data_IF_471700524380
#
_entry.id   IF_471700524380
#
_cell.length_a   1.000
_cell.length_b   1.000
_cell.length_c   1.000
_cell.angle_alpha   90.00
_cell.angle_beta   90.00
_cell.angle_gamma   90.00
#
_symmetry.space_group_name_H-M   'P 1'
#
loop_
_entity.id
_entity.type
_entity.pdbx_description
1 polymer ?
#
# COMPACT_ATOMS: atom_id res chain seq x y z
N UNK A 1 -31.69 -39.49 -35.83
CA UNK A 1 -31.86 -40.11 -34.68
C UNK A 1 -29.98 -41.02 -34.70
N UNK A 2 -30.58 -42.54 -35.44
CA UNK A 2 -29.69 -43.62 -35.66
C UNK A 2 -27.93 -43.04 -35.95
N UNK A 3 -28.05 -41.94 -36.99
CA UNK A 3 -26.94 -41.26 -37.58
C UNK A 3 -26.19 -40.71 -36.44
N UNK A 4 -26.72 -39.86 -36.01
CA UNK A 4 -26.44 -38.74 -34.93
C UNK A 4 -25.59 -39.69 -33.26
N UNK A 5 -26.26 -40.64 -33.05
CA UNK A 5 -25.93 -41.56 -31.89
C UNK A 5 -24.90 -42.37 -32.96
N UNK A 6 -24.53 -42.74 -33.92
CA UNK A 6 -23.59 -43.04 -34.32
C UNK A 6 -21.64 -42.23 -34.68
N UNK A 7 -22.64 -41.26 -34.82
CA UNK A 7 -21.42 -40.31 -34.96
C UNK A 7 -20.93 -39.70 -33.42
N UNK A 8 -21.85 -39.77 -32.69
CA UNK A 8 -21.51 -39.36 -31.44
C UNK A 8 -20.49 -40.45 -30.81
N UNK A 9 -20.80 -41.84 -31.22
CA UNK A 9 -19.77 -42.91 -30.18
C UNK A 9 -18.45 -42.98 -30.82
N UNK A 10 -18.72 -42.49 -32.58
CA UNK A 10 -17.48 -42.75 -33.45
C UNK A 10 -16.61 -41.44 -33.01
N UNK A 11 -17.13 -40.39 -32.12
CA UNK A 11 -16.31 -38.87 -31.61
C UNK A 11 -16.01 -39.32 -30.75
N UNK A 12 -16.54 -39.84 -29.61
CA UNK A 12 -16.08 -40.44 -28.74
C UNK A 12 -14.96 -41.10 -28.21
N UNK A 13 -15.41 -42.56 -29.38
CA UNK A 13 -14.38 -43.48 -29.61
C UNK A 13 -13.05 -42.97 -30.05
N UNK A 14 -12.87 -41.80 -30.91
CA UNK A 14 -11.80 -41.32 -31.30
C UNK A 14 -10.94 -40.31 -30.10
N UNK A 15 -11.25 -39.67 -29.19
CA UNK A 15 -11.17 -39.33 -28.12
C UNK A 15 -10.37 -39.72 -27.00
N UNK A 16 -11.22 -40.89 -26.83
CA UNK A 16 -10.52 -41.75 -25.69
C UNK A 16 -9.46 -42.88 -26.19
N UNK A 17 -8.79 -43.06 -26.63
CA UNK A 17 -7.63 -43.83 -27.25
C UNK A 17 -6.69 -42.62 -27.34
N UNK A 18 -6.78 -41.13 -27.20
CA UNK A 18 -5.81 -40.29 -27.24
C UNK A 18 -5.25 -39.33 -25.92
N UNK A 19 -6.03 -39.34 -24.84
CA UNK A 19 -6.16 -38.68 -24.14
C UNK A 19 -5.67 -39.57 -22.57
N UNK A 20 -5.43 -38.66 -21.76
CA UNK A 20 -5.50 -38.80 -19.95
C UNK A 20 -6.53 -39.89 -19.65
N UNK A 21 -7.90 -40.72 -20.40
CA UNK A 21 -8.44 -40.91 -20.04
C UNK A 21 -8.89 -42.17 -20.27
N UNK A 22 -8.09 -42.74 -21.27
CA UNK A 22 -8.32 -44.05 -21.71
C UNK A 22 -7.84 -45.29 -20.63
N UNK A 23 -7.43 -44.83 -19.59
CA UNK A 23 -7.04 -45.47 -18.11
C UNK A 23 -8.43 -46.11 -17.29
N UNK A 24 -8.96 -44.63 -17.54
CA UNK A 24 -10.32 -44.58 -16.72
C UNK A 24 -11.20 -45.47 -17.41
N UNK A 25 -11.57 -45.22 -18.86
CA UNK A 25 -12.48 -45.69 -19.22
C UNK A 25 -12.59 -47.42 -19.06
N UNK A 26 -11.05 -48.19 -18.92
CA UNK A 26 -11.05 -49.51 -18.79
C UNK A 26 -11.15 -49.56 -17.40
N UNK A 27 -10.71 -49.04 -16.13
CA UNK A 27 -11.00 -49.64 -14.64
C UNK A 27 -12.43 -49.19 -14.66
N UNK A 28 -13.27 -48.42 -15.13
CA UNK A 28 -14.81 -47.98 -15.35
C UNK A 28 -15.12 -49.14 -16.23
N UNK A 29 -14.75 -49.61 -16.98
CA UNK A 29 -15.47 -50.92 -17.80
C UNK A 29 -15.75 -52.66 -16.50
N UNK A 30 -14.43 -52.72 -16.10
CA UNK A 30 -14.54 -53.65 -15.44
C UNK A 30 -14.48 -53.78 -14.43
N UNK A 31 -14.57 -52.25 -13.15
CA UNK A 31 -15.43 -52.39 -12.09
C UNK A 31 -16.89 -52.75 -12.59
N UNK A 32 -17.84 -52.08 -13.19
CA UNK A 32 -18.97 -51.80 -13.50
C UNK A 32 -19.13 -53.62 -13.82
N UNK A 33 -18.49 -54.46 -14.91
CA UNK A 33 -18.51 -55.68 -15.18
C UNK A 33 -18.84 -56.38 -14.05
N UNK A 34 -17.82 -56.58 -12.78
CA UNK A 34 -17.40 -56.76 -11.59
C UNK A 34 -18.85 -56.81 -10.47
N UNK A 35 -19.24 -55.84 -10.93
CA UNK A 35 -20.42 -55.16 -9.86
C UNK A 35 -21.48 -55.50 -10.32
N UNK A 36 -21.93 -55.62 -11.77
CA UNK A 36 -23.21 -56.25 -12.25
C UNK A 36 -23.14 -57.54 -11.97
N UNK A 37 -22.42 -58.38 -11.99
CA UNK A 37 -22.00 -59.99 -11.97
C UNK A 37 -22.27 -60.27 -10.39
N UNK A 38 -21.82 -59.92 -9.71
CA UNK A 38 -22.26 -59.77 -8.23
C UNK A 38 -23.28 -58.97 -7.71
N UNK A 39 -24.28 -58.62 -8.28
CA UNK A 39 -25.90 -57.95 -7.91
C UNK A 39 -26.63 -58.76 -8.57
N UNK A 40 -26.29 -59.44 -9.88
CA UNK A 40 -27.16 -60.16 -10.62
C UNK A 40 -28.19 -61.10 -10.03
N UNK A 41 -27.15 -61.64 -8.65
CA UNK A 41 -28.23 -62.91 -7.96
C UNK A 41 -29.09 -61.98 -7.42
N UNK A 42 -29.28 -61.00 -7.14
CA UNK A 42 -30.12 -59.57 -5.82
C UNK A 42 -31.60 -59.64 -7.04
N UNK A 43 -31.07 -59.12 -8.53
CA UNK A 43 -32.01 -58.98 -9.46
C UNK A 43 -33.11 -59.94 -9.67
N UNK A 44 -32.98 -61.02 -9.34
CA UNK A 44 -33.72 -62.14 -9.81
C UNK A 44 -34.67 -62.44 -8.50
N UNK A 45 -34.26 -62.26 -7.23
CA UNK A 45 -34.63 -62.91 -6.06
C UNK A 45 -35.39 -62.05 -5.26
N UNK A 46 -35.55 -60.34 -5.39
CA UNK A 46 -36.20 -59.59 -4.24
C UNK A 46 -36.51 -58.16 -5.07
N UNK A 47 -36.88 -58.30 -6.01
CA UNK A 47 -36.56 -56.75 -7.22
C UNK A 47 -37.72 -55.41 -6.47
N UNK A 48 -37.98 -55.54 -6.14
CA UNK A 48 -38.60 -54.38 -5.28
C UNK A 48 -37.94 -53.57 -4.36
N UNK A 49 -37.39 -54.45 -3.71
CA UNK A 49 -36.63 -53.78 -1.96
C UNK A 49 -35.34 -53.11 -2.97
N UNK A 50 -34.91 -54.61 -3.88
CA UNK A 50 -33.36 -53.61 -4.44
C UNK A 50 -33.68 -52.15 -5.49
N UNK A 51 -34.89 -52.58 -6.16
CA UNK A 51 -34.91 -51.21 -6.95
C UNK A 51 -34.85 -49.88 -6.28
N UNK A 52 -35.37 -49.67 -5.13
CA UNK A 52 -35.72 -48.66 -4.25
C UNK A 52 -34.06 -48.57 -3.60
N UNK A 53 -33.40 -49.28 -3.18
CA UNK A 53 -31.92 -49.39 -2.64
C UNK A 53 -31.25 -48.97 -3.54
N UNK A 54 -31.13 -49.69 -5.02
CA UNK A 54 -30.66 -49.06 -5.69
C UNK A 54 -30.50 -47.73 -6.37
N UNK A 55 -31.37 -47.28 -6.70
CA UNK A 55 -32.48 -46.18 -7.01
C UNK A 55 -31.11 -45.14 -5.86
N UNK A 56 -31.59 -45.07 -4.41
CA UNK A 56 -31.00 -44.79 -3.42
C UNK A 56 -29.55 -44.53 -3.51
N UNK A 57 -29.08 -45.66 -3.69
CA UNK A 57 -27.54 -45.66 -4.07
C UNK A 57 -27.29 -44.69 -5.43
N UNK A 58 -27.92 -45.13 -6.33
CA UNK A 58 -27.61 -44.56 -7.54
C UNK A 58 -27.66 -42.99 -7.54
N UNK A 59 -28.94 -42.41 -6.78
CA UNK A 59 -28.92 -41.17 -6.34
C UNK A 59 -27.83 -40.78 -5.58
N UNK A 60 -27.23 -41.38 -4.87
CA UNK A 60 -26.31 -41.16 -3.88
C UNK A 60 -24.68 -40.88 -4.77
N UNK A 61 -24.66 -41.63 -5.67
CA UNK A 61 -23.29 -41.78 -6.96
C UNK A 61 -23.57 -40.47 -7.64
N UNK A 62 -24.85 -40.25 -7.94
CA UNK A 62 -24.81 -38.93 -9.06
C UNK A 62 -24.47 -37.68 -8.00
N UNK A 63 -24.63 -37.80 -7.15
CA UNK A 63 -24.85 -36.47 -5.69
C UNK A 63 -23.82 -36.68 -5.81
N UNK A 64 -22.48 -37.46 -5.38
CA UNK A 64 -21.19 -37.67 -5.25
C UNK A 64 -20.55 -37.62 -6.44
N UNK A 65 -20.53 -37.87 -7.82
CA UNK A 65 -20.41 -37.25 -8.99
C UNK A 65 -20.62 -35.13 -9.19
N UNK A 66 -20.90 -35.27 -8.92
CA UNK A 66 -21.65 -33.21 -8.97
C UNK A 66 -20.95 -32.73 -8.04
N UNK A 67 -20.49 -33.05 -6.88
CA UNK A 67 -19.66 -32.81 -5.47
C UNK A 67 -18.42 -32.64 -5.90
N UNK A 68 -17.93 -34.20 -6.54
CA UNK A 68 -15.89 -34.19 -7.31
C UNK A 68 -16.33 -33.29 -8.09
N UNK A 69 -16.95 -33.39 -9.29
CA UNK A 69 -17.04 -32.18 -10.50
C UNK A 69 -16.87 -30.64 -9.93
N UNK A 70 -17.61 -30.38 -9.01
CA UNK A 70 -17.50 -29.26 -8.51
C UNK A 70 -16.06 -28.92 -7.81
N UNK A 71 -16.05 -29.72 -6.53
CA UNK A 71 -14.55 -29.64 -6.25
C UNK A 71 -13.58 -29.54 -7.16
N UNK A 72 -13.43 -30.84 -8.10
CA UNK A 72 -12.31 -30.41 -9.03
C UNK A 72 -12.27 -29.16 -9.63
N UNK A 73 -13.65 -28.92 -10.14
CA UNK A 73 -13.24 -27.19 -11.20
C UNK A 73 -13.02 -26.54 -10.00
N UNK A 74 -13.22 -26.37 -9.16
CA UNK A 74 -12.81 -25.30 -8.01
C UNK A 74 -11.42 -25.41 -7.91
N UNK A 75 -10.79 -26.68 -7.39
CA UNK A 75 -9.57 -27.03 -7.38
C UNK A 75 -8.20 -26.63 -8.34
N UNK A 76 -9.04 -26.63 -10.00
CA UNK A 76 -8.10 -25.99 -11.25
C UNK A 76 -8.52 -24.60 -11.10
N UNK A 77 -9.58 -24.18 -10.97
CA UNK A 77 -9.98 -22.85 -11.01
C UNK A 77 -8.97 -22.13 -9.99
N UNK A 78 -8.61 -22.33 -8.76
CA UNK A 78 -7.84 -21.81 -7.59
C UNK A 78 -6.49 -22.27 -8.35
N UNK A 79 -5.83 -23.20 -8.48
CA UNK A 79 -4.54 -23.79 -8.97
C UNK A 79 -4.16 -22.67 -10.28
N UNK A 80 -5.41 -22.22 -11.80
CA UNK A 80 -5.23 -21.39 -12.44
C UNK A 80 -4.50 -20.11 -11.88
N UNK A 81 -5.36 -19.62 -10.79
CA UNK A 81 -5.37 -18.41 -10.17
C UNK A 81 -3.93 -18.18 -9.57
N UNK A 82 -3.61 -19.04 -8.92
CA UNK A 82 -2.01 -19.04 -8.58
C UNK A 82 -1.52 -18.96 -9.32
N UNK A 83 -1.12 -19.56 -10.87
CA UNK A 83 -0.29 -19.37 -11.56
C UNK A 83 0.05 -18.40 -12.36
N UNK A 84 -1.10 -17.59 -12.49
CA UNK A 84 -1.27 -16.28 -13.14
C UNK A 84 -0.75 -15.07 -12.33
N UNK A 85 -0.81 -15.16 -10.92
CA UNK A 85 -0.83 -14.74 -9.75
C UNK A 85 0.89 -14.34 -9.77
N UNK A 86 1.90 -15.72 -9.86
CA UNK A 86 3.40 -16.58 -9.98
C UNK A 86 3.95 -15.44 -11.38
N UNK A 87 3.33 -15.72 -12.42
CA UNK A 87 3.28 -15.25 -13.65
C UNK A 87 3.57 -13.77 -13.48
N UNK A 88 2.46 -13.05 -12.93
CA UNK A 88 2.72 -11.68 -12.44
C UNK A 88 3.49 -10.96 -11.47
N UNK A 89 4.34 -12.27 -10.80
CA UNK A 89 5.71 -11.79 -9.64
C UNK A 89 6.97 -12.04 -10.51
N UNK A 90 6.73 -12.80 -11.16
CA UNK A 90 7.88 -13.40 -12.42
C UNK A 90 8.13 -12.09 -12.53
N UNK A 91 6.97 -11.95 -13.90
CA UNK A 91 6.73 -10.52 -14.88
C UNK A 91 7.65 -9.29 -14.20
N UNK A 92 7.66 -9.23 -12.66
CA UNK A 92 7.97 -7.78 -11.66
C UNK A 92 9.41 -8.23 -11.87
N UNK A 93 9.86 -9.31 -11.22
CA UNK A 93 11.09 -9.42 -10.85
C UNK A 93 11.72 -9.19 -12.12
N UNK A 94 11.55 -10.30 -13.62
CA UNK A 94 12.41 -9.87 -14.66
C UNK A 94 12.93 -8.39 -15.46
N UNK A 95 11.88 -7.29 -14.38
CA UNK A 95 12.09 -6.49 -15.14
C UNK A 95 12.75 -5.66 -13.90
N UNK A 96 13.08 -6.32 -12.48
CA UNK A 96 13.79 -5.76 -11.53
C UNK A 96 15.28 -4.77 -11.94
N UNK A 97 16.01 -3.87 -11.56
CA UNK A 97 16.74 -3.21 -11.81
C UNK A 97 17.21 -2.81 -13.58
N UNK A 98 16.39 -2.87 -14.38
CA UNK A 98 16.06 -2.15 -15.55
C UNK A 98 15.75 -0.70 -15.06
N UNK A 99 16.45 -0.11 -15.85
CA UNK A 99 16.32 1.33 -16.02
C UNK A 99 15.13 2.53 -16.70
N UNK A 100 14.71 2.00 -17.84
CA UNK A 100 13.91 2.18 -18.59
C UNK A 100 12.65 1.82 -18.69
N UNK A 101 11.47 3.57 -19.38
CA UNK A 101 10.45 3.72 -18.86
C UNK A 101 10.07 2.68 -19.48
N UNK A 102 9.89 1.41 -20.57
CA UNK A 102 9.34 0.27 -20.74
C UNK A 102 9.32 -1.24 -19.28
N UNK A 103 10.12 -0.65 -18.24
CA UNK A 103 10.46 -1.41 -17.07
C UNK A 103 8.90 -0.59 -16.14
N UNK A 104 8.50 0.86 -16.21
CA UNK A 104 7.88 0.95 -15.70
C UNK A 104 6.53 1.13 -16.01
N UNK A 105 6.46 1.22 -17.38
CA UNK A 105 4.96 0.85 -17.56
C UNK A 105 4.67 -0.75 -17.49
N UNK A 106 5.43 -1.73 -18.02
CA UNK A 106 5.10 -2.82 -17.72
C UNK A 106 4.90 -3.41 -15.99
N UNK A 107 5.54 -3.22 -15.18
CA UNK A 107 4.97 -3.24 -13.89
C UNK A 107 4.15 -2.34 -13.31
N UNK A 108 4.08 -1.28 -13.30
CA UNK A 108 2.85 -0.59 -12.92
C UNK A 108 1.54 -1.33 -13.83
N UNK A 109 1.75 -1.69 -14.54
CA UNK A 109 0.12 -2.92 -15.49
C UNK A 109 0.11 -4.00 -14.69
N UNK A 110 1.63 -4.50 -14.31
CA UNK A 110 1.08 -5.85 -13.79
C UNK A 110 0.83 -5.64 -12.56
N UNK A 111 1.15 -4.38 -11.32
CA UNK A 111 0.73 -4.11 -10.40
C UNK A 111 -0.58 -4.13 -10.20
N UNK A 112 -1.53 -3.48 -11.20
CA UNK A 112 -2.60 -3.23 -11.41
C UNK A 112 -3.49 -4.62 -11.65
N UNK A 113 -2.68 -5.46 -12.01
CA UNK A 113 -3.60 -6.87 -12.44
C UNK A 113 -3.47 -7.42 -11.10
N UNK A 114 -2.48 -7.45 -9.98
CA UNK A 114 -1.89 -7.84 -9.10
C UNK A 114 -3.35 -7.64 -7.98
N UNK A 115 -3.35 -6.27 -7.83
CA UNK A 115 -4.45 -5.67 -7.26
C UNK A 115 -6.07 -5.85 -7.01
N UNK A 116 -6.32 -6.70 -8.79
CA UNK A 116 -7.47 -7.33 -9.13
C UNK A 116 -7.86 -8.64 -8.48
N UNK A 117 -6.86 -9.32 -8.08
CA UNK A 117 -6.28 -10.15 -6.98
C UNK A 117 -6.25 -10.07 -5.28
N UNK A 118 -6.54 -8.52 -5.29
CA UNK A 118 -6.53 -8.05 -3.67
C UNK A 118 -4.69 -8.40 -3.73
N UNK A 119 -3.51 -8.48 -4.18
CA UNK A 119 -2.36 -8.93 -3.49
C UNK A 119 -2.11 -6.97 -3.60
N UNK A 120 -1.48 -7.27 -2.19
CA UNK A 120 -1.03 -5.72 -2.19
C UNK A 120 0.24 -5.85 -1.20
N UNK A 121 1.09 -6.59 -0.50
CA UNK A 121 2.48 -6.96 0.20
C UNK A 121 2.94 -7.60 -1.57
N UNK A 122 4.25 -7.17 -2.03
CA UNK A 122 4.94 -7.03 -3.21
C UNK A 122 6.18 -6.75 -2.86
N UNK A 123 7.10 -7.15 -3.30
CA UNK A 123 8.45 -6.95 -3.47
C UNK A 123 8.64 -6.40 -4.68
N UNK A 124 9.16 -5.01 -4.71
CA UNK A 124 9.20 -3.96 -5.52
C UNK A 124 10.28 -3.10 -5.21
N UNK A 125 11.96 -3.50 -4.62
CA UNK A 125 13.03 -3.10 -4.16
C UNK A 125 13.54 -3.24 -5.46
N UNK A 126 14.92 -1.93 -5.52
CA UNK A 126 14.97 -1.53 -7.02
C UNK A 126 14.61 -1.08 -8.38
N UNK A 127 12.94 -1.39 -8.43
CA UNK A 127 12.22 -1.06 -9.08
C UNK A 127 12.03 -0.17 -10.14
N UNK A 128 12.18 0.29 -11.29
CA UNK A 128 12.40 1.48 -11.87
C UNK A 128 10.36 1.88 -12.26
N UNK A 129 10.35 2.58 -11.65
CA UNK A 129 8.92 3.25 -11.47
C UNK A 129 9.01 4.75 -12.25
N UNK A 130 9.98 4.75 -12.40
CA UNK A 130 9.86 6.35 -12.49
C UNK A 130 8.71 6.97 -13.73
N UNK A 131 8.13 7.77 -13.88
CA UNK A 131 6.72 8.49 -14.22
C UNK A 131 5.38 7.48 -13.91
N UNK A 132 5.78 6.58 -13.40
CA UNK A 132 4.76 5.49 -13.31
C UNK A 132 3.08 6.02 -12.81
N UNK A 133 2.33 5.42 -13.71
CA UNK A 133 0.99 6.06 -13.12
C UNK A 133 0.28 4.74 -12.67
N UNK A 134 0.40 5.22 -10.75
CA UNK A 134 0.18 4.24 -9.76
C UNK A 134 -0.64 4.39 -9.12
N UNK A 135 -1.77 5.96 -9.40
CA UNK A 135 -2.77 6.36 -8.64
C UNK A 135 -4.15 5.36 -8.21
N UNK A 136 -4.47 5.30 -7.11
CA UNK A 136 -5.13 4.42 -6.56
C UNK A 136 -4.78 3.13 -6.22
N UNK A 137 -3.30 3.10 -6.26
CA UNK A 137 -3.34 1.25 -6.43
C UNK A 137 -2.94 1.28 -4.57
N UNK A 138 -3.10 -0.33 -4.73
CA UNK A 138 -3.13 -0.97 -3.24
C UNK A 138 -1.80 -1.63 -2.90
N UNK A 139 -0.11 -0.93 -2.16
CA UNK A 139 0.80 -1.09 -2.27
C UNK A 139 1.02 -1.62 -0.52
N UNK A 140 -0.10 -1.78 0.46
CA UNK A 140 0.22 -2.19 1.72
C UNK A 140 1.16 -2.89 2.23
N UNK A 141 2.23 -2.39 2.98
CA UNK A 141 3.27 -3.19 3.80
C UNK A 141 3.95 -3.87 2.32
N UNK A 142 3.98 -3.20 1.08
CA UNK A 142 5.08 -3.48 -0.04
C UNK A 142 6.26 -3.25 0.47
N UNK A 143 7.44 -3.81 -0.14
CA UNK A 143 8.90 -3.70 -0.13
C UNK A 143 9.24 -3.03 -1.24
N UNK A 144 9.71 -1.33 -1.33
CA UNK A 144 9.64 -0.28 -1.90
C UNK A 144 11.79 0.44 -2.14
N UNK A 145 12.03 -0.62 -1.42
CA UNK A 145 13.76 0.12 -0.83
C UNK A 145 13.90 0.52 -2.11
N UNK A 146 14.79 1.31 -2.29
CA UNK A 146 15.56 2.19 -3.23
C UNK A 146 14.59 1.95 -4.52
N UNK A 147 13.44 1.91 -4.46
CA UNK A 147 12.55 1.66 -5.62
C UNK A 147 12.55 3.34 -6.27
N UNK A 148 12.65 3.27 -7.63
CA UNK A 148 13.17 4.44 -8.24
C UNK A 148 11.38 5.31 -8.93
N UNK A 149 11.40 5.79 -7.93
CA UNK A 149 9.69 6.97 -8.51
C UNK A 149 9.65 7.92 -8.44
N UNK A 150 10.50 8.29 -9.17
CA UNK A 150 10.89 10.06 -9.26
C UNK A 150 9.59 10.24 -10.54
N UNK A 151 8.92 11.13 -10.52
CA UNK A 151 7.69 11.47 -10.88
C UNK A 151 6.39 10.48 -11.19
N UNK A 152 6.45 9.86 -10.13
CA UNK A 152 5.35 8.38 -10.40
C UNK A 152 4.28 9.37 -9.68
N UNK A 153 2.78 8.94 -10.62
CA UNK A 153 2.05 9.11 -10.02
C UNK A 153 1.25 8.18 -8.95
N UNK A 154 1.45 8.69 -7.94
CA UNK A 154 0.98 8.21 -6.63
C UNK A 154 -0.64 8.40 -6.19
N UNK A 155 -1.25 9.26 -6.63
CA UNK A 155 -2.06 9.88 -5.75
C UNK A 155 -3.45 9.06 -5.30
N UNK A 156 -3.94 9.22 -4.08
CA UNK A 156 -5.06 8.45 -3.76
C UNK A 156 -4.25 7.24 -3.22
N UNK A 157 -3.36 6.40 -3.48
CA UNK A 157 -2.51 4.99 -3.61
C UNK A 157 -2.44 4.74 -1.90
N UNK A 158 -2.28 3.52 -1.41
CA UNK A 158 -2.98 2.61 -0.41
C UNK A 158 -1.29 2.46 0.32
N UNK A 159 -0.47 2.80 0.79
CA UNK A 159 0.69 2.67 0.97
C UNK A 159 1.14 2.14 2.39
N UNK A 160 0.28 1.92 3.30
CA UNK A 160 0.47 2.14 4.74
C UNK A 160 1.29 0.87 5.01
N UNK A 161 2.31 1.33 5.80
CA UNK A 161 3.67 0.73 6.04
C UNK A 161 4.12 0.08 5.26
N UNK A 162 4.43 0.56 4.15
CA UNK A 162 5.24 0.35 3.15
C UNK A 162 6.55 0.62 3.42
N UNK A 163 7.69 -0.01 3.17
CA UNK A 163 9.55 0.07 3.24
C UNK A 163 10.00 0.78 2.00
N UNK A 164 9.80 1.81 2.09
CA UNK A 164 10.35 3.15 0.89
C UNK A 164 11.64 3.63 1.33
N UNK A 165 12.37 2.65 2.41
CA UNK A 165 13.89 3.32 2.47
C UNK A 165 14.77 3.76 1.46
N UNK A 166 15.26 4.86 1.00
CA UNK A 166 15.96 5.16 0.37
C UNK A 166 15.64 5.34 -1.29
N UNK A 167 14.10 5.46 -0.71
CA UNK A 167 13.48 5.47 -2.33
C UNK A 167 13.65 7.11 -3.34
N UNK A 168 13.69 6.84 -4.32
CA UNK A 168 13.48 8.24 -5.14
C UNK A 168 12.09 8.43 -5.38
N UNK A 169 11.60 9.37 -4.88
CA UNK A 169 10.03 9.88 -5.20
C UNK A 169 10.25 11.16 -5.66
N UNK A 170 11.37 12.33 -6.21
CA UNK A 170 11.45 13.36 -6.21
C UNK A 170 10.35 13.79 -7.35
N UNK A 171 9.64 14.88 -7.26
CA UNK A 171 8.25 15.39 -7.97
C UNK A 171 7.23 14.27 -7.77
N UNK A 172 7.19 13.14 -7.50
CA UNK A 172 6.25 12.61 -7.19
C UNK A 172 4.93 12.84 -6.55
N UNK A 173 3.59 12.82 -7.51
CA UNK A 173 2.55 12.91 -6.44
C UNK A 173 1.79 11.98 -5.66
N UNK A 174 2.26 12.38 -4.47
CA UNK A 174 1.40 11.36 -3.57
C UNK A 174 -0.02 12.10 -2.60
N UNK A 175 -0.43 13.11 -3.11
CA UNK A 175 -1.37 13.77 -2.64
C UNK A 175 -2.83 12.76 -2.40
N UNK A 176 -3.18 12.80 -1.33
CA UNK A 176 -4.33 12.18 -0.04
C UNK A 176 -4.02 10.86 -0.28
N UNK A 177 -2.55 10.37 -0.25
CA UNK A 177 -2.38 8.95 -0.36
C UNK A 177 -2.09 8.58 1.03
N UNK A 178 -1.93 7.48 1.40
CA UNK A 178 -2.10 6.97 3.03
C UNK A 178 -0.47 6.21 2.87
N UNK A 179 0.02 6.78 3.53
CA UNK A 179 1.56 6.24 4.11
C UNK A 179 1.59 6.10 5.41
N UNK A 180 0.36 5.87 6.56
CA UNK A 180 0.85 5.44 7.77
C UNK A 180 1.64 5.12 8.12
N UNK A 181 2.56 4.63 8.94
CA UNK A 181 3.60 4.28 9.58
C UNK A 181 4.19 3.52 8.57
N UNK A 182 4.55 4.20 7.00
CA UNK A 182 5.49 3.65 6.36
C UNK A 182 6.78 4.15 6.59
N UNK A 183 7.83 3.46 6.11
CA UNK A 183 9.02 3.39 6.70
C UNK A 183 9.95 4.48 5.21
N UNK A 184 10.13 5.77 5.43
CA UNK A 184 11.28 6.49 4.12
C UNK A 184 11.90 7.34 4.73
N UNK A 185 13.05 6.25 5.29
CA UNK A 185 14.06 6.77 6.10
C UNK A 185 14.85 7.15 5.34
N UNK A 186 16.08 8.44 4.64
CA UNK A 186 16.44 8.63 3.56
C UNK A 186 16.17 8.57 2.59
N UNK A 187 14.78 8.24 2.26
CA UNK A 187 14.13 8.87 0.72
C UNK A 187 14.74 10.36 0.45
N UNK A 188 14.52 10.12 -1.04
CA UNK A 188 14.28 11.54 -1.62
C UNK A 188 12.86 11.95 -2.25
N UNK A 189 12.17 12.75 -1.11
CA UNK A 189 10.95 13.32 -2.00
C UNK A 189 11.08 14.73 -2.27
N UNK A 190 12.16 15.48 -2.78
CA UNK A 190 12.50 17.07 -3.30
C UNK A 190 11.01 17.58 -4.00
N UNK A 191 10.29 18.22 -3.97
CA UNK A 191 9.76 18.82 -4.89
C UNK A 191 8.27 17.68 -5.00
N UNK A 192 8.29 16.68 -4.63
CA UNK A 192 6.67 15.89 -4.01
C UNK A 192 5.81 16.83 -3.81
N UNK A 193 4.52 16.04 -4.17
CA UNK A 193 3.16 16.49 -4.04
C UNK A 193 2.91 15.94 -2.71
N UNK A 194 2.24 15.86 -1.49
CA UNK A 194 2.27 15.82 -0.47
C UNK A 194 0.96 16.09 -0.27
N UNK A 195 0.04 16.90 -0.53
CA UNK A 195 -0.90 17.34 -0.05
C UNK A 195 -1.98 16.67 0.40
N UNK A 196 -2.58 16.80 1.86
CA UNK A 196 -3.54 16.05 2.51
C UNK A 196 -2.93 14.28 2.80
N UNK A 197 -1.79 14.45 2.65
CA UNK A 197 -1.33 12.66 2.91
C UNK A 197 -1.38 12.65 4.40
N UNK A 198 -2.03 11.33 4.61
CA UNK A 198 -1.53 10.56 5.40
C UNK A 198 -0.33 10.25 5.79
N UNK A 199 1.05 10.62 6.66
CA UNK A 199 1.98 10.60 7.02
C UNK A 199 1.87 10.05 8.91
N UNK A 200 1.24 9.87 8.97
CA UNK A 200 0.76 9.48 10.78
C UNK A 200 1.65 8.41 11.05
N UNK A 201 2.44 8.47 12.05
CA UNK A 201 3.68 7.30 12.78
C UNK A 201 4.63 7.05 11.45
N UNK A 202 4.57 7.55 10.75
CA UNK A 202 5.86 7.08 9.40
C UNK A 202 6.92 8.04 9.95
N UNK A 203 7.84 6.93 9.79
CA UNK A 203 9.54 7.26 9.72
C UNK A 203 10.15 8.28 8.48
N UNK A 204 10.50 9.24 8.57
CA UNK A 204 11.07 9.74 7.70
C UNK A 204 12.29 10.56 8.03
N UNK A 205 13.31 10.04 9.16
CA UNK A 205 14.62 9.83 9.64
C UNK A 205 15.45 10.38 8.16
N UNK A 206 16.24 11.58 8.28
CA UNK A 206 17.04 11.77 7.17
C UNK A 206 16.75 12.26 5.40
N UNK A 207 15.19 11.74 5.61
CA UNK A 207 14.34 12.03 4.54
C UNK A 207 14.89 12.99 3.90
N UNK A 208 14.62 13.72 2.17
CA UNK A 208 14.84 14.81 2.10
C UNK A 208 13.47 15.41 1.17
N UNK A 209 12.52 16.47 1.75
CA UNK A 209 11.55 16.97 1.57
C UNK A 209 11.66 18.26 0.83
N UNK A 210 13.00 18.80 0.29
CA UNK A 210 13.34 19.76 -0.26
C UNK A 210 12.00 20.72 -1.09
N UNK A 211 11.51 21.70 -0.84
CA UNK A 211 10.39 22.42 -1.57
C UNK A 211 9.23 21.61 -1.61
N UNK A 212 9.08 20.17 -1.00
CA UNK A 212 7.85 19.60 -1.00
C UNK A 212 6.32 20.24 -0.60
N UNK A 213 5.45 20.01 -1.56
CA UNK A 213 3.46 20.47 -0.80
C UNK A 213 3.39 19.84 0.41
N UNK A 214 3.69 20.20 1.04
CA UNK A 214 3.08 19.04 2.37
C UNK A 214 1.66 19.72 2.90
N UNK A 215 0.94 20.73 2.46
CA UNK A 215 0.03 21.41 2.83
C UNK A 215 -1.34 20.50 3.01
N UNK A 216 -1.51 20.59 4.39
CA UNK A 216 -2.75 19.80 5.23
C UNK A 216 -2.37 18.35 5.43
N UNK A 217 -1.29 17.67 5.25
CA UNK A 217 -0.55 16.52 5.55
C UNK A 217 -1.20 16.40 6.77
N UNK A 218 -0.58 15.29 7.31
CA UNK A 218 -0.75 14.23 8.80
C UNK A 218 0.24 13.56 8.96
N UNK A 219 0.53 14.15 9.75
CA UNK A 219 2.35 13.87 10.32
C UNK A 219 2.60 13.55 11.70
N UNK A 220 1.11 13.49 12.62
CA UNK A 220 1.27 13.09 13.64
C UNK A 220 2.25 11.79 14.43
N UNK A 221 2.80 12.15 14.80
CA UNK A 221 4.06 11.06 15.86
C UNK A 221 4.75 10.75 14.57
N UNK A 222 5.12 11.26 13.47
CA UNK A 222 6.06 11.21 12.84
C UNK A 222 7.64 11.10 12.95
N UNK A 223 8.48 10.29 12.88
CA UNK A 223 9.62 10.41 12.94
C UNK A 223 10.68 11.85 11.83
N UNK A 224 10.28 12.70 11.73
CA UNK A 224 11.31 13.65 10.61
C UNK A 224 12.27 14.15 11.20
N UNK A 225 13.38 13.58 12.43
CA UNK A 225 14.49 14.03 12.89
C UNK A 225 15.58 13.85 11.68
N UNK A 226 16.33 15.51 11.65
CA UNK A 226 17.50 15.19 10.64
C UNK A 226 17.34 15.65 9.28
N UNK A 227 15.41 15.23 9.10
CA UNK A 227 14.73 16.01 7.71
C UNK A 227 15.30 16.98 7.56
N UNK A 228 14.93 17.06 5.65
CA UNK A 228 15.16 18.28 5.14
C UNK A 228 13.92 18.78 4.88
N UNK A 229 13.35 19.62 5.22
CA UNK A 229 12.36 20.48 4.58
C UNK A 229 12.63 22.12 4.33
N UNK A 230 13.81 22.39 3.88
CA UNK A 230 13.96 23.48 3.48
C UNK A 230 12.98 24.05 2.21
N UNK A 231 12.35 24.74 2.09
CA UNK A 231 11.30 25.68 1.41
C UNK A 231 10.21 25.19 0.94
N UNK A 232 9.99 24.12 2.46
CA UNK A 232 8.55 23.15 2.43
C UNK A 232 7.39 23.91 2.57
N UNK A 233 6.18 23.64 1.79
CA UNK A 233 4.74 24.36 2.25
C UNK A 233 4.15 23.27 3.28
N UNK A 234 4.34 23.33 4.91
CA UNK A 234 3.89 22.46 5.48
C UNK A 234 2.61 23.32 6.34
N UNK A 235 1.78 24.23 5.22
CA UNK A 235 0.42 24.77 5.67
C UNK A 235 -0.63 24.24 6.49
N UNK A 236 -0.77 24.19 7.83
CA UNK A 236 -2.45 23.65 8.26
C UNK A 236 -2.02 22.33 8.55
N UNK A 237 -0.28 21.53 8.62
CA UNK A 237 0.20 20.42 8.35
C UNK A 237 -0.22 19.97 9.82
N UNK A 238 -0.87 18.59 10.21
CA UNK A 238 -0.64 18.03 11.55
C UNK A 238 0.40 17.63 11.83
N UNK A 239 1.56 18.08 12.59
CA UNK A 239 2.77 17.91 13.63
C UNK A 239 2.61 17.50 14.78
N UNK A 240 1.04 16.97 15.60
CA UNK A 240 1.29 17.02 16.72
C UNK A 240 1.75 15.39 17.37
N UNK A 241 3.38 15.87 17.86
CA UNK A 241 4.11 14.90 18.77
C UNK A 241 5.00 14.38 17.45
N UNK A 242 5.13 14.83 16.31
CA UNK A 242 5.95 14.51 15.67
C UNK A 242 7.97 15.05 16.12
N UNK A 243 8.64 14.01 15.72
CA UNK A 243 10.40 14.61 16.27
C UNK A 243 10.87 15.33 14.78
N UNK A 244 10.78 16.50 15.29
CA UNK A 244 11.64 17.63 14.09
C UNK A 244 12.76 17.52 14.65
N UNK A 245 13.45 16.89 15.57
CA UNK A 245 14.69 17.19 16.37
C UNK A 245 15.94 17.27 14.41
N UNK A 246 17.08 18.37 14.88
CA UNK A 246 17.53 18.37 13.84
C UNK A 246 17.38 18.92 12.37
N UNK A 247 15.68 19.00 12.46
CA UNK A 247 15.40 19.39 11.04
C UNK A 247 16.00 20.75 10.89
N UNK A 248 16.04 20.50 9.06
CA UNK A 248 16.21 21.84 8.38
C UNK A 248 15.10 22.25 7.40
N UNK A 249 14.65 23.47 8.25
CA UNK A 249 12.90 23.93 8.13
C UNK A 249 13.49 25.49 7.52
N UNK A 250 14.89 25.70 6.59
CA UNK A 250 14.92 27.16 6.35
C UNK A 250 13.53 27.73 5.35
N UNK A 251 13.20 28.68 5.62
CA UNK A 251 11.99 29.20 4.79
C UNK A 251 11.28 28.15 4.44
N UNK A 252 10.93 27.16 5.25
CA UNK A 252 9.47 26.61 5.49
C UNK A 252 7.88 27.37 5.83
N UNK A 253 7.26 26.87 5.30
CA UNK A 253 5.70 27.70 5.59
C UNK A 253 5.03 26.52 6.95
N UNK A 254 5.05 27.04 7.48
CA UNK A 254 4.23 26.59 9.20
C UNK A 254 2.79 27.45 9.17
N UNK A 255 2.32 27.98 8.13
CA UNK A 255 1.12 28.89 8.87
C UNK A 255 -0.03 27.67 8.91
N UNK A 256 -0.64 27.87 10.10
CA UNK A 256 -1.43 27.01 10.64
C UNK A 256 -1.30 25.63 11.26
N UNK A 257 0.31 25.10 11.18
CA UNK A 257 0.41 24.20 11.11
C UNK A 257 0.10 23.72 13.07
N UNK A 258 -0.16 22.43 13.20
CA UNK A 258 -0.30 22.14 14.69
C UNK A 258 0.27 21.48 15.09
N UNK A 259 1.02 21.89 15.99
CA UNK A 259 2.52 21.58 16.55
C UNK A 259 2.83 21.00 17.98
N UNK A 260 1.27 20.31 18.53
CA UNK A 260 1.37 20.50 20.37
C UNK A 260 2.11 18.99 20.61
N UNK A 261 3.37 19.36 21.20
CA UNK A 261 4.33 18.00 21.58
C UNK A 261 4.95 17.38 20.68
N UNK A 262 5.51 18.49 19.57
CA UNK A 262 6.72 18.35 18.76
C UNK A 262 7.55 18.78 18.79
N UNK A 263 8.89 17.73 19.05
CA UNK A 263 10.09 18.17 19.22
C UNK A 263 10.96 18.91 18.22
N UNK A 264 11.37 20.07 18.91
CA UNK A 264 12.22 20.92 17.14
C UNK A 264 13.28 21.37 17.90
N UNK A 265 14.44 19.96 18.98
CA UNK A 265 15.45 20.50 19.28
C UNK A 265 16.92 20.66 18.35
N UNK A 266 17.22 21.26 18.32
CA UNK A 266 18.53 21.56 17.52
C UNK A 266 17.86 21.90 15.98
N UNK A 267 16.60 22.34 15.47
CA UNK A 267 16.20 22.55 14.14
C UNK A 267 16.65 23.99 13.58
N UNK A 268 16.67 24.43 12.54
CA UNK A 268 16.85 25.28 11.87
C UNK A 268 15.97 25.89 11.35
N UNK A 269 15.04 27.18 12.31
CA UNK A 269 13.98 27.82 11.76
C UNK A 269 14.14 29.12 11.24
N UNK A 270 15.49 29.04 10.52
CA UNK A 270 15.38 30.34 9.69
C UNK A 270 14.61 30.73 8.84
N UNK A 271 14.27 31.95 8.23
CA UNK A 271 13.49 32.46 7.22
C UNK A 271 11.70 31.68 7.45
N UNK A 272 11.65 31.09 8.26
CA UNK A 272 10.58 30.28 8.59
C UNK A 272 9.21 30.78 8.31
N UNK A 273 7.93 30.99 8.18
CA UNK A 273 6.67 31.87 8.12
C UNK A 273 5.77 31.01 9.06
N UNK A 274 5.37 31.90 10.04
CA UNK A 274 3.95 31.44 11.04
C UNK A 274 3.46 32.40 10.70
N UNK A 275 1.97 32.01 10.52
CA UNK A 275 1.14 32.57 9.79
C UNK A 275 -0.06 32.35 11.08
N UNK A 276 -1.27 33.52 10.85
CA UNK A 276 -2.29 33.17 11.90
C UNK A 276 -3.24 32.36 11.30
N UNK A 277 -3.67 31.09 12.08
CA UNK A 277 -4.82 30.99 12.13
C UNK A 277 -5.55 31.61 13.32
N UNK A 278 -7.19 32.01 12.73
CA UNK A 278 -8.23 32.23 14.55
C UNK A 278 -7.58 31.99 15.79
N UNK A 279 -7.21 30.61 16.20
CA UNK A 279 -6.35 30.04 17.03
C UNK A 279 -5.45 30.63 17.72
N UNK A 280 -4.84 31.08 17.11
CA UNK A 280 -3.60 31.92 18.05
C UNK A 280 -4.32 33.50 18.52
N UNK A 281 -5.93 33.94 18.00
CA UNK A 281 -6.28 34.95 18.39
C UNK A 281 -7.02 34.51 20.07
N UNK A 282 -6.97 33.42 19.91
CA UNK A 282 -7.91 32.96 21.19
C UNK A 282 -6.56 32.78 22.63
N UNK A 283 -5.74 33.01 22.41
CA UNK A 283 -4.58 33.04 23.43
C UNK A 283 -4.30 34.24 24.03
N UNK A 284 -5.07 34.95 24.34
CA UNK A 284 -5.22 36.22 24.78
C UNK A 284 -3.54 36.61 25.89
N UNK A 285 -2.84 37.49 25.86
CA UNK A 285 -1.32 38.13 26.10
C UNK A 285 -0.23 37.33 26.74
N UNK A 286 -0.66 35.62 26.44
CA UNK A 286 0.42 34.96 26.96
C UNK A 286 1.05 33.81 26.20
N UNK A 287 0.94 34.47 24.61
CA UNK A 287 1.66 33.97 23.02
C UNK A 287 2.86 33.01 23.60
N UNK A 288 3.66 33.41 24.55
CA UNK A 288 5.28 33.31 24.83
C UNK A 288 5.40 31.73 25.52
N UNK A 289 4.29 31.61 26.88
CA UNK A 289 4.58 30.37 27.56
C UNK A 289 3.23 29.73 26.94
N UNK A 290 2.83 29.54 26.08
CA UNK A 290 2.06 28.64 25.20
C UNK A 290 3.63 28.41 23.82
N UNK A 291 4.01 29.45 23.10
CA UNK A 291 4.96 28.72 22.02
C UNK A 291 5.95 28.12 22.82
N UNK A 292 6.85 28.75 24.00
CA UNK A 292 7.82 27.81 24.26
C UNK A 292 7.35 26.52 24.71
N UNK A 293 6.16 26.16 25.60
CA UNK A 293 5.72 24.68 25.37
C UNK A 293 5.45 23.52 24.58
N UNK A 294 4.38 24.74 23.99
CA UNK A 294 3.82 24.09 22.69
C UNK A 294 5.36 23.17 21.19
N UNK A 295 6.26 24.43 21.36
CA UNK A 295 7.14 23.81 20.39
C UNK A 295 8.76 23.41 20.88
N UNK A 296 8.58 23.04 22.06
CA UNK A 296 10.05 22.59 23.16
C UNK A 296 11.14 23.66 22.42
N UNK A 297 11.15 24.78 22.33
CA UNK A 297 12.42 25.65 21.76
C UNK A 297 13.77 25.77 21.97
N UNK A 298 14.28 24.71 23.34
CA UNK A 298 15.04 24.72 23.80
C UNK A 298 16.63 24.00 23.01
N UNK A 299 17.32 24.65 22.70
CA UNK A 299 18.44 24.48 21.84
C UNK A 299 17.97 24.55 20.24
N UNK A 300 17.03 25.37 19.61
CA UNK A 300 16.70 25.66 18.43
C UNK A 300 18.08 26.41 18.65
N UNK A 301 18.30 26.13 16.59
CA UNK A 301 19.74 27.00 16.19
C UNK A 301 19.40 28.13 15.72
N UNK A 302 18.47 28.61 15.18
CA UNK A 302 17.92 30.16 14.55
C UNK A 302 16.69 30.18 14.19
N UNK A 303 16.12 31.69 14.59
CA UNK A 303 15.44 32.00 14.13
C UNK A 303 15.22 33.19 13.26
N UNK A 304 16.55 33.41 12.97
CA UNK A 304 16.90 34.83 12.09
C UNK A 304 15.70 35.15 11.11
N UNK A 305 15.35 35.86 10.66
CA UNK A 305 14.50 36.41 9.65
C UNK A 305 13.46 35.34 9.52
N UNK A 306 12.92 34.87 10.49
CA UNK A 306 11.13 34.33 10.62
C UNK A 306 10.57 35.07 10.62
N UNK A 307 9.61 35.14 9.96
CA UNK A 307 8.04 36.05 10.41
C UNK A 307 7.27 35.46 11.06
N UNK A 308 7.06 36.05 11.58
CA UNK A 308 5.82 35.79 13.06
C UNK A 308 4.56 36.05 12.87
N UNK A 309 3.62 35.56 13.50
CA UNK A 309 2.22 35.23 13.60
C UNK A 309 1.60 37.00 13.25
N UNK A 310 2.49 38.35 13.69
CA UNK A 310 2.19 39.70 13.39
C UNK A 310 2.44 39.85 12.26
N UNK A 311 2.82 39.47 11.34
CA UNK A 311 3.70 39.70 9.61
C UNK A 311 5.12 40.42 10.21
N UNK A 312 5.78 40.60 11.34
CA UNK A 312 6.74 41.12 11.60
C UNK A 312 7.94 40.17 11.43
N UNK A 313 9.22 40.83 11.31
CA UNK A 313 10.31 39.61 11.52
C UNK A 313 10.67 39.67 13.07
N UNK A 314 10.82 38.27 13.31
CA UNK A 314 12.07 37.66 14.83
C UNK A 314 12.78 38.84 14.78
N UNK A 315 13.37 39.39 16.24
CA UNK A 315 13.68 40.82 16.43
C UNK A 315 13.86 40.81 18.00
N UNK A 316 14.72 41.36 18.44
CA UNK A 316 15.63 42.03 20.06
C UNK A 316 13.10 41.20 20.98
N UNK A 317 12.95 42.83 20.41
CA UNK A 317 11.44 42.55 20.78
C UNK A 317 11.27 41.06 21.69
N UNK A 318 10.96 40.17 20.68
CA UNK A 318 10.79 38.70 20.66
C UNK A 318 11.58 37.88 21.28
N UNK A 319 12.87 38.33 21.64
CA UNK A 319 13.74 37.24 21.97
C UNK A 319 13.72 37.94 23.65
N UNK A 320 13.77 38.80 24.11
CA UNK A 320 13.12 39.46 25.21
C UNK A 320 12.57 39.28 25.64
N UNK A 321 10.88 39.55 25.15
CA UNK A 321 9.84 38.35 25.33
C UNK A 321 10.16 36.99 24.68
N UNK A 322 10.61 36.41 25.32
CA UNK A 322 11.59 34.94 25.62
C UNK A 322 12.20 34.82 26.38
N UNK A 323 12.87 35.47 26.91
CA UNK A 323 13.72 35.38 27.94
C UNK A 323 13.33 35.98 29.27
N UNK A 324 11.90 36.66 29.14
CA UNK A 324 11.49 37.17 30.51
C UNK A 324 10.81 36.28 30.95
N UNK A 325 9.86 35.64 30.48
CA UNK A 325 9.28 34.58 31.48
C UNK A 325 10.32 33.28 31.66
N UNK A 326 11.61 33.04 31.41
CA UNK A 326 12.08 31.94 31.72
C UNK A 326 12.39 32.20 32.96
N UNK A 327 12.94 33.44 33.42
CA UNK A 327 13.14 33.80 34.60
C UNK A 327 11.86 34.18 35.48
N UNK A 328 10.71 34.08 35.67
CA UNK A 328 9.42 33.91 36.13
C UNK A 328 9.14 32.38 36.53
N UNK A 329 9.31 31.72 35.81
CA UNK A 329 9.54 30.10 35.85
C UNK A 329 10.56 29.58 36.47
N UNK A 330 11.22 30.04 36.86
CA UNK A 330 12.64 29.60 38.03
C UNK A 330 12.20 30.16 39.05
#
# INVERSE_FOLDING_TARGET
MKSFITNLFNRIGRNVTSSSLFPFVVALIVVGSIVISLSFRFYINDGTLFYENFLVEAHGMLLDIIIFGLVFTFINLSRSRKLEIQRFKEEIDDFRHWTELVASYRIAGTLRRLNKYKIKNLDLSDCYLKDAQLGKIYLRNAILEKANMEGANLGYADLQGANMKIANLQGADLRISNLQGADLKLANLQGANLRIVNLQNANLFSANLKGADLKSANLQNADLSSVNLQDADLSSADLQGADLGSAKLQGADLRNAKLQGADLRSANLQDIILGVDSSFSDFGSNIKTEMLELFQLDGVKSLEGAIMPDGTKFNNKWAEKIESTKNEKK
#
